data_IF_490681568426
#
_entry.id   IF_490681568426
#
_cell.length_a   1.000
_cell.length_b   1.000
_cell.length_c   1.000
_cell.angle_alpha   90.00
_cell.angle_beta   90.00
_cell.angle_gamma   90.00
#
_symmetry.space_group_name_H-M   'P 1'
#
loop_
_entity.id
_entity.type
_entity.pdbx_description
1 polymer ?
#
# COMPACT_ATOMS: atom_id res chain seq x y z
N UNK A 1 3.50 -8.70 -22.18
CA UNK A 1 2.59 -7.96 -21.07
C UNK A 1 2.86 -9.15 -19.90
N UNK A 2 2.30 -10.01 -19.62
CA UNK A 2 2.25 -11.33 -18.41
C UNK A 2 3.36 -10.79 -17.16
N UNK A 3 4.47 -10.55 -17.63
CA UNK A 3 5.34 -10.33 -16.70
C UNK A 3 5.37 -9.16 -15.88
N UNK A 4 4.72 -7.86 -16.82
CA UNK A 4 4.46 -7.00 -15.80
C UNK A 4 3.27 -6.94 -15.08
N UNK A 5 2.09 -8.00 -15.67
CA UNK A 5 1.14 -7.88 -14.50
C UNK A 5 1.73 -8.37 -13.62
N UNK A 6 2.50 -9.51 -13.51
CA UNK A 6 2.59 -10.50 -12.29
C UNK A 6 3.34 -9.67 -11.00
N UNK A 7 3.87 -8.71 -11.92
CA UNK A 7 4.69 -7.71 -11.20
C UNK A 7 3.97 -7.25 -10.40
N UNK A 8 2.65 -6.26 -10.92
CA UNK A 8 1.80 -5.34 -10.17
C UNK A 8 1.11 -6.42 -9.72
N UNK A 9 0.68 -7.42 -9.95
CA UNK A 9 -0.04 -8.70 -8.80
C UNK A 9 0.93 -8.55 -7.49
N UNK A 10 2.08 -8.37 -7.61
CA UNK A 10 3.10 -9.01 -6.72
C UNK A 10 2.88 -7.64 -5.76
N UNK A 11 2.85 -6.55 -6.24
CA UNK A 11 3.23 -5.40 -5.35
C UNK A 11 1.47 -4.97 -4.78
N UNK A 12 0.92 -4.93 -5.29
CA UNK A 12 -0.73 -4.99 -4.69
C UNK A 12 -1.13 -5.95 -3.79
N UNK A 13 -0.74 -7.30 -3.75
CA UNK A 13 -0.23 -8.27 -2.77
C UNK A 13 -0.08 -7.97 -1.59
N UNK A 14 1.55 -7.85 -1.85
CA UNK A 14 2.55 -6.92 -0.93
C UNK A 14 1.71 -5.92 0.07
N UNK A 15 1.09 -4.99 -0.96
CA UNK A 15 0.25 -3.54 0.22
C UNK A 15 -0.70 -4.03 0.81
N UNK A 16 -1.26 -5.15 -0.23
CA UNK A 16 -2.67 -5.64 0.94
C UNK A 16 -2.37 -6.17 2.37
N UNK A 17 -1.21 -7.07 1.91
CA UNK A 17 -0.37 -7.60 3.28
C UNK A 17 0.02 -6.67 4.19
N UNK A 18 0.85 -5.41 3.80
CA UNK A 18 1.21 -4.44 4.94
C UNK A 18 0.32 -3.61 5.41
N UNK A 19 -0.82 -3.52 4.62
CA UNK A 19 -2.25 -2.88 5.45
C UNK A 19 -2.51 -3.21 6.22
N UNK A 20 -2.91 -4.80 6.08
CA UNK A 20 -3.80 -5.85 6.89
C UNK A 20 -3.00 -5.93 8.31
N UNK A 21 -1.27 -5.83 8.12
CA UNK A 21 -0.50 -6.03 9.34
C UNK A 21 -0.44 -4.54 9.90
N UNK A 22 -0.99 -3.68 9.79
CA UNK A 22 -0.57 -2.12 10.30
C UNK A 22 -2.24 -2.18 11.09
N UNK A 23 -3.49 -2.18 9.86
CA UNK A 23 -4.40 -2.57 10.44
C UNK A 23 -4.72 -3.65 11.74
N UNK A 24 -4.41 -4.71 12.00
CA UNK A 24 -4.08 -5.77 12.80
C UNK A 24 -3.82 -4.93 14.16
N UNK A 25 -2.23 -4.35 13.74
CA UNK A 25 -2.08 -3.98 14.99
C UNK A 25 -2.44 -2.62 15.71
N UNK A 26 -3.04 -1.73 15.15
CA UNK A 26 -3.69 -1.04 15.61
C UNK A 26 -5.34 -1.23 16.27
N UNK A 27 -5.54 -2.26 15.34
CA UNK A 27 -6.91 -2.75 15.94
C UNK A 27 -6.69 -3.62 17.54
N UNK A 28 -5.23 -4.17 17.46
CA UNK A 28 -5.20 -4.91 19.04
C UNK A 28 -4.29 -3.90 19.87
N UNK A 29 -4.15 -2.79 19.51
CA UNK A 29 -3.13 -1.98 20.39
C UNK A 29 -5.10 -0.62 20.94
N UNK A 30 -6.41 -1.09 20.71
CA UNK A 30 -6.94 -0.11 21.36
C UNK A 30 -6.85 1.07 20.54
N UNK A 31 -6.26 1.43 18.96
CA UNK A 31 -6.43 2.16 18.13
C UNK A 31 -5.19 3.66 18.60
N UNK A 32 -4.31 2.69 19.54
CA UNK A 32 -3.78 3.87 20.02
C UNK A 32 -2.50 4.44 19.05
N UNK A 33 -2.87 5.43 18.61
CA UNK A 33 -1.98 5.94 17.18
C UNK A 33 -1.05 6.61 17.35
N UNK A 34 -0.26 6.79 19.41
CA UNK A 34 0.94 6.71 19.62
C UNK A 34 1.74 6.13 19.28
N UNK A 35 1.43 5.19 19.51
CA UNK A 35 2.54 3.89 19.03
C UNK A 35 2.92 3.50 17.35
N UNK A 36 3.66 3.22 17.31
CA UNK A 36 4.58 2.99 15.93
C UNK A 36 4.14 1.22 15.56
N UNK A 37 3.17 0.96 14.75
CA UNK A 37 3.53 0.11 13.68
C UNK A 37 4.20 -0.81 13.11
N UNK A 38 5.68 -0.02 13.17
CA UNK A 38 6.55 -0.10 12.32
C UNK A 38 5.99 -0.34 10.69
N UNK A 39 5.18 0.12 9.84
CA UNK A 39 4.96 0.43 8.89
C UNK A 39 5.42 1.91 8.64
N UNK A 40 5.94 2.11 7.40
CA UNK A 40 6.29 3.58 6.84
C UNK A 40 5.81 3.47 5.54
N UNK A 41 5.13 4.98 5.64
CA UNK A 41 4.22 5.56 4.47
C UNK A 41 4.88 7.11 4.46
N UNK A 42 5.74 7.61 3.66
CA UNK A 42 6.10 9.03 3.59
C UNK A 42 5.71 9.45 2.35
N UNK A 43 5.12 10.93 2.38
CA UNK A 43 4.64 12.28 1.57
C UNK A 43 5.72 12.31 0.16
N UNK A 44 5.45 11.86 -1.27
CA UNK A 44 5.93 11.61 -2.12
C UNK A 44 7.20 10.60 -2.14
N UNK A 45 8.42 11.08 -3.03
CA UNK A 45 9.62 10.62 -3.12
C UNK A 45 10.52 10.78 -1.53
N UNK A 46 9.95 11.19 -0.97
CA UNK A 46 11.11 11.60 0.25
C UNK A 46 11.22 10.06 1.17
N UNK A 47 12.13 9.85 1.72
CA UNK A 47 12.86 8.71 3.01
C UNK A 47 12.97 10.10 4.42
N UNK A 48 13.02 11.06 4.37
CA UNK A 48 13.32 12.00 5.56
C UNK A 48 12.17 11.59 6.90
N UNK A 49 12.43 11.71 7.67
CA UNK A 49 11.76 10.92 8.96
C UNK A 49 10.43 12.06 9.04
N UNK A 50 10.53 13.87 9.05
CA UNK A 50 9.82 14.94 9.06
C UNK A 50 8.36 14.46 7.85
N UNK A 51 9.27 13.94 6.04
CA UNK A 51 8.31 13.75 5.51
C UNK A 51 7.20 12.26 5.49
N UNK A 52 7.12 11.17 6.84
CA UNK A 52 6.47 10.34 7.21
C UNK A 52 4.97 11.01 7.50
N UNK A 53 4.06 10.12 6.69
CA UNK A 53 3.05 10.22 7.32
C UNK A 53 2.78 9.96 8.54
N UNK A 54 1.76 10.22 9.50
CA UNK A 54 1.38 10.49 10.95
C UNK A 54 0.26 8.72 10.48
N UNK A 55 0.69 8.19 11.89
CA UNK A 55 0.10 7.04 12.19
C UNK A 55 -1.56 6.51 11.72
N UNK A 56 -2.12 7.68 12.04
CA UNK A 56 -3.95 7.76 11.55
C UNK A 56 -3.96 8.25 9.92
N UNK A 57 -2.86 9.17 9.43
CA UNK A 57 -3.46 9.28 8.48
C UNK A 57 -2.85 8.33 7.52
N UNK A 58 -1.83 7.64 7.76
CA UNK A 58 -1.36 6.07 6.90
C UNK A 58 -2.50 5.23 7.20
N UNK A 59 -3.09 4.96 8.03
CA UNK A 59 -4.30 3.96 8.27
C UNK A 59 -5.64 4.50 7.30
N UNK A 60 -5.94 5.48 7.38
CA UNK A 60 -6.97 6.10 6.70
C UNK A 60 -6.45 6.79 5.12
N UNK A 61 -5.82 6.76 5.08
CA UNK A 61 -5.18 7.84 3.54
C UNK A 61 -4.07 6.76 2.94
N UNK A 62 -3.22 6.85 3.64
CA UNK A 62 -1.67 5.96 3.12
C UNK A 62 -1.89 4.92 2.05
N UNK A 63 -2.59 3.42 2.89
CA UNK A 63 -2.66 2.43 2.51
C UNK A 63 -3.89 2.86 1.86
N UNK A 64 -5.02 3.46 1.57
CA UNK A 64 -5.99 3.69 0.50
C UNK A 64 -5.18 3.98 -0.42
N UNK A 65 -4.71 4.54 -0.47
CA UNK A 65 -3.88 5.33 -2.06
C UNK A 65 -3.23 4.33 -2.40
N UNK A 66 -2.00 4.01 -1.75
CA UNK A 66 -1.43 3.10 -2.51
C UNK A 66 -2.19 1.48 -2.87
N UNK A 67 -3.36 1.20 -2.41
CA UNK A 67 -3.80 0.22 -2.96
C UNK A 67 -4.98 0.49 -3.80
N UNK A 68 -5.10 1.60 -3.90
CA UNK A 68 -5.71 1.81 -5.00
C UNK A 68 -4.86 2.50 -6.45
N UNK A 69 -3.46 3.48 -6.27
CA UNK A 69 -3.16 3.22 -7.57
C UNK A 69 -2.24 1.59 -7.88
N UNK A 70 -1.71 0.78 -6.96
CA UNK A 70 -1.08 -0.64 -7.28
C UNK A 70 -2.44 -1.55 -7.86
N UNK A 71 -3.50 -1.36 -7.10
CA UNK A 71 -4.92 -2.00 -7.56
C UNK A 71 -5.15 -1.76 -8.95
N UNK A 72 -5.42 -0.28 -9.67
CA UNK A 72 -5.61 0.06 -11.16
C UNK A 72 -4.26 -0.66 -11.92
N UNK A 73 -2.85 -0.44 -11.22
CA UNK A 73 -2.05 -0.30 -12.32
C UNK A 73 -2.19 -2.16 -12.69
N UNK A 74 -2.58 -3.18 -11.59
CA UNK A 74 -2.29 -4.43 -11.50
C UNK A 74 -3.67 -4.98 -12.68
N UNK A 75 -5.07 -3.77 -12.69
CA UNK A 75 -5.92 -3.79 -13.58
C UNK A 75 -5.77 -3.77 -15.15
N UNK A 76 -4.87 -2.80 -15.28
CA UNK A 76 -4.04 -2.08 -16.56
C UNK A 76 -3.69 -3.07 -16.97
N UNK A 77 -1.97 -3.26 -16.51
CA UNK A 77 -1.25 -4.53 -16.61
C UNK A 77 -2.30 -5.92 -17.08
N UNK A 78 -3.18 -6.24 -16.34
CA UNK A 78 -4.08 -7.09 -16.91
C UNK A 78 -4.48 -7.13 -18.38
N UNK A 79 -5.47 -6.07 -18.33
CA UNK A 79 -6.15 -5.86 -19.84
C UNK A 79 -5.64 -5.48 -21.04
N UNK A 80 -4.19 -5.01 -20.49
CA UNK A 80 -2.99 -4.64 -21.84
C UNK A 80 -2.22 -5.92 -22.37
N UNK A 81 -2.66 -7.17 -21.23
CA UNK A 81 -1.87 -8.27 -21.35
C UNK A 81 -2.95 -9.22 -21.94
N UNK A 82 -4.28 -9.27 -22.06
CA UNK A 82 -5.10 -9.71 -22.69
C UNK A 82 -5.57 -9.30 -23.66
N UNK A 83 -5.36 -7.99 -23.91
CA UNK A 83 -5.88 -7.67 -25.50
C UNK A 83 -4.76 -7.89 -26.29
N UNK A 84 -3.30 -8.42 -25.74
CA UNK A 84 -2.05 -8.98 -26.44
C UNK A 84 -2.32 -10.66 -27.26
N UNK A 85 -2.98 -11.18 -26.81
CA UNK A 85 -3.56 -12.59 -26.90
C UNK A 85 -4.73 -13.47 -27.85
#
# INVERSE_FOLDING_TARGET
MLFIFLLFLAVFLHSIWKAYQDFAFYRNNDWDYSVDSGVEIYHGDSTDKEARIGNRDRLIYGHAFILTVSGISCLLAWHLWDSDI
#
